data_IF_176321558174
#
_entry.id   IF_176321558174
#
_cell.length_a   1.000
_cell.length_b   1.000
_cell.length_c   1.000
_cell.angle_alpha   90.00
_cell.angle_beta   90.00
_cell.angle_gamma   90.00
#
_symmetry.space_group_name_H-M   'P 1'
#
loop_
_entity.id
_entity.type
_entity.pdbx_description
1 polymer ?
#
# COMPACT_ATOMS: atom_id res chain seq x y z
N UNK A 1 4.52 -2.95 -9.19
CA UNK A 1 4.77 -4.14 -8.45
C UNK A 1 3.62 -4.54 -8.38
N UNK A 2 2.28 -3.97 -7.88
CA UNK A 2 1.43 -4.44 -7.42
C UNK A 2 0.89 -5.06 -8.68
N UNK A 3 0.87 -4.68 -10.24
CA UNK A 3 0.31 -5.34 -11.55
C UNK A 3 1.03 -6.04 -11.61
N UNK A 4 2.28 -6.59 -11.44
CA UNK A 4 2.85 -7.70 -11.79
C UNK A 4 2.40 -8.90 -11.01
N UNK A 5 2.29 -8.20 -9.33
CA UNK A 5 1.68 -9.14 -8.26
C UNK A 5 -0.05 -9.46 -8.42
N UNK A 6 -0.67 -8.83 -9.72
CA UNK A 6 -2.42 -8.70 -9.71
C UNK A 6 -2.75 -10.13 -11.14
N UNK A 7 -1.27 -9.14 -12.20
CA UNK A 7 -2.23 -9.07 -13.35
C UNK A 7 -0.97 -10.16 -14.35
N UNK A 8 0.21 -9.50 -13.99
CA UNK A 8 1.00 -10.30 -15.17
C UNK A 8 1.79 -11.15 -14.78
N UNK A 9 1.96 -11.82 -13.46
CA UNK A 9 2.42 -12.98 -13.15
C UNK A 9 1.77 -14.24 -13.40
N UNK A 10 1.86 -15.46 -12.91
CA UNK A 10 1.72 -16.50 -12.48
C UNK A 10 2.10 -16.73 -11.22
N UNK A 11 1.44 -17.92 -10.47
CA UNK A 11 1.92 -18.03 -9.17
C UNK A 11 3.23 -18.62 -8.70
N UNK A 12 3.64 -19.34 -9.57
CA UNK A 12 4.81 -20.18 -9.58
C UNK A 12 5.96 -19.07 -10.04
N UNK A 13 5.68 -17.74 -11.12
CA UNK A 13 6.49 -16.85 -11.33
C UNK A 13 6.69 -15.98 -10.07
N UNK A 14 5.76 -15.37 -9.25
CA UNK A 14 5.78 -14.97 -8.18
C UNK A 14 6.39 -15.34 -6.88
N UNK A 15 6.52 -16.87 -6.97
CA UNK A 15 7.56 -17.77 -5.96
C UNK A 15 8.85 -17.38 -6.49
N UNK A 16 9.24 -17.79 -7.98
CA UNK A 16 10.73 -17.16 -7.89
C UNK A 16 11.19 -16.06 -7.69
N UNK A 17 10.36 -14.96 -8.19
CA UNK A 17 10.30 -13.67 -7.96
C UNK A 17 10.14 -13.54 -6.62
N UNK A 18 9.95 -13.73 -5.56
CA UNK A 18 10.50 -13.53 -4.77
C UNK A 18 11.22 -14.53 -3.81
N UNK A 19 11.08 -15.45 -3.90
CA UNK A 19 12.79 -16.02 -3.23
C UNK A 19 13.61 -15.94 -3.55
N UNK A 20 14.05 -15.01 -5.23
CA UNK A 20 14.91 -14.24 -6.01
C UNK A 20 15.25 -12.86 -5.05
N UNK A 21 14.24 -11.98 -4.81
CA UNK A 21 14.61 -11.35 -4.30
C UNK A 21 14.50 -11.11 -2.69
N UNK A 22 14.19 -12.16 -1.95
CA UNK A 22 14.55 -12.14 -0.77
C UNK A 22 16.21 -12.64 -0.49
N UNK A 23 17.16 -12.78 -1.62
CA UNK A 23 18.23 -13.85 -1.87
C UNK A 23 19.03 -12.43 -1.92
N UNK A 24 18.49 -10.65 -2.74
CA UNK A 24 18.75 -9.81 -3.17
C UNK A 24 20.21 -10.20 -4.09
N UNK A 25 19.76 -11.26 -5.01
CA UNK A 25 21.38 -11.23 -5.68
C UNK A 25 20.56 -11.46 -7.17
N UNK A 26 21.09 -10.89 -7.97
CA UNK A 26 21.41 -10.29 -9.63
C UNK A 26 20.97 -11.77 -10.37
N UNK A 27 21.77 -12.62 -9.91
CA UNK A 27 21.91 -14.01 -10.30
C UNK A 27 20.84 -15.03 -10.49
N UNK A 28 19.95 -14.30 -9.52
CA UNK A 28 18.72 -15.77 -9.35
C UNK A 28 17.62 -15.03 -10.35
N UNK A 29 17.95 -13.89 -11.03
CA UNK A 29 16.91 -13.68 -11.92
C UNK A 29 17.59 -14.70 -13.14
N UNK A 30 18.22 -15.15 -13.57
CA UNK A 30 18.44 -16.40 -14.47
C UNK A 30 17.50 -17.58 -14.47
N UNK A 31 16.54 -17.73 -13.15
CA UNK A 31 15.61 -18.68 -13.19
C UNK A 31 13.93 -18.15 -13.60
N UNK A 32 14.25 -16.81 -13.68
CA UNK A 32 13.19 -16.26 -14.68
C UNK A 32 12.67 -16.24 -15.50
N UNK A 33 11.29 -15.74 -16.08
CA UNK A 33 10.94 -15.58 -17.88
C UNK A 33 11.84 -14.46 -18.25
N UNK A 34 11.97 -14.21 -19.69
CA UNK A 34 12.98 -13.03 -19.93
C UNK A 34 11.95 -12.00 -19.33
N UNK A 35 10.72 -11.69 -19.66
CA UNK A 35 10.23 -10.28 -19.40
C UNK A 35 10.14 -10.06 -17.86
N UNK A 36 10.62 -11.03 -17.04
CA UNK A 36 10.27 -10.64 -16.06
C UNK A 36 11.92 -10.42 -15.25
N UNK A 37 12.82 -11.10 -15.60
CA UNK A 37 14.25 -11.11 -15.74
C UNK A 37 14.66 -9.18 -15.76
N UNK A 38 14.34 -8.98 -16.63
CA UNK A 38 15.01 -7.04 -17.15
C UNK A 38 14.00 -6.56 -15.95
N UNK A 39 12.69 -6.24 -15.53
CA UNK A 39 12.10 -6.12 -14.60
C UNK A 39 12.91 -6.10 -13.05
N UNK A 40 13.62 -7.26 -12.90
CA UNK A 40 14.14 -7.54 -11.74
C UNK A 40 15.31 -6.94 -11.43
N UNK A 41 16.34 -6.95 -12.24
CA UNK A 41 17.59 -6.64 -12.14
C UNK A 41 17.07 -4.68 -11.88
N UNK A 42 16.41 -3.90 -12.85
CA UNK A 42 15.83 -2.97 -13.09
C UNK A 42 15.84 -2.60 -11.34
N UNK A 43 14.83 -3.24 -10.53
CA UNK A 43 14.15 -2.96 -9.48
C UNK A 43 15.10 -2.99 -8.47
N UNK A 44 16.40 -4.36 -8.56
CA UNK A 44 17.61 -4.30 -8.20
C UNK A 44 18.71 -3.19 -7.61
N UNK A 45 18.55 -2.61 -9.00
CA UNK A 45 19.50 -1.52 -9.35
C UNK A 45 18.79 -0.24 -8.82
N UNK A 46 17.61 0.01 -9.12
CA UNK A 46 17.00 1.23 -8.53
C UNK A 46 17.01 1.63 -6.82
N UNK A 47 16.93 0.27 -5.81
CA UNK A 47 16.78 0.26 -5.10
C UNK A 47 17.70 0.28 -4.50
N UNK A 48 19.02 -0.45 -4.57
CA UNK A 48 20.44 -0.08 -4.00
C UNK A 48 21.03 1.13 -4.91
N UNK A 49 20.58 2.00 -5.98
CA UNK A 49 20.78 3.05 -5.82
C UNK A 49 20.26 4.07 -4.93
N UNK A 50 18.60 4.22 -4.42
CA UNK A 50 18.41 4.83 -3.60
C UNK A 50 19.24 4.52 -1.92
N UNK A 51 19.14 3.27 -1.83
CA UNK A 51 19.89 2.89 -0.51
C UNK A 51 21.31 3.89 -0.35
N UNK A 52 22.28 3.64 -1.71
CA UNK A 52 23.70 3.89 -1.61
C UNK A 52 23.47 5.85 -1.77
N UNK A 53 22.33 6.38 -2.24
CA UNK A 53 22.66 7.81 -2.04
C UNK A 53 22.24 8.37 -0.69
N UNK A 54 21.23 7.55 0.09
CA UNK A 54 20.92 8.05 1.51
C UNK A 54 22.11 7.48 2.44
N UNK A 55 22.68 6.34 2.01
CA UNK A 55 23.96 6.48 2.52
C UNK A 55 25.18 7.55 2.70
N UNK A 56 25.43 8.19 1.10
CA UNK A 56 26.51 9.39 0.74
C UNK A 56 25.58 10.75 1.73
N UNK A 57 24.22 10.57 2.15
CA UNK A 57 23.66 11.68 2.74
C UNK A 57 23.45 11.66 4.68
N UNK A 58 24.76 10.53 4.23
CA UNK A 58 24.33 10.26 6.07
C UNK A 58 23.44 9.57 6.90
N UNK A 59 22.37 9.32 5.76
CA UNK A 59 21.07 8.80 6.55
C UNK A 59 21.48 6.95 6.82
N UNK A 60 21.25 7.28 8.30
CA UNK A 60 21.48 6.07 8.92
C UNK A 60 20.09 4.68 8.84
N UNK A 61 18.89 5.27 8.04
CA UNK A 61 18.35 4.25 8.02
C UNK A 61 17.96 3.58 6.34
N UNK A 62 18.99 3.45 5.91
CA UNK A 62 19.12 3.51 4.52
C UNK A 62 19.15 1.79 4.11
N UNK A 63 19.07 0.93 5.07
CA UNK A 63 18.79 -0.46 4.71
C UNK A 63 17.30 -1.00 5.25
N UNK A 64 16.80 -0.17 5.82
CA UNK A 64 15.21 -0.18 5.52
C UNK A 64 14.42 -0.31 4.29
N UNK A 65 14.80 0.34 3.45
CA UNK A 65 14.28 0.49 2.04
C UNK A 65 14.49 -0.62 1.81
N UNK A 66 15.33 -1.50 1.32
CA UNK A 66 15.06 -2.72 1.03
C UNK A 66 14.23 -3.45 1.61
N UNK A 67 14.64 -3.48 2.81
CA UNK A 67 13.56 -4.21 3.92
C UNK A 67 12.17 -3.78 3.30
N UNK A 68 11.87 -3.00 3.85
CA UNK A 68 10.43 -2.01 2.99
C UNK A 68 9.91 -3.13 1.85
N UNK A 69 10.61 -2.36 0.88
CA UNK A 69 10.59 -3.13 -0.93
C UNK A 69 10.19 -4.43 -0.44
N UNK A 70 10.92 -5.30 0.02
CA UNK A 70 10.59 -7.10 0.26
C UNK A 70 9.36 -6.99 1.13
N UNK A 71 9.22 -6.43 2.11
CA UNK A 71 7.36 -6.78 2.70
C UNK A 71 6.58 -5.79 2.21
N UNK A 72 6.91 -5.34 0.99
CA UNK A 72 6.07 -4.38 0.06
C UNK A 72 5.73 -5.62 -0.98
N UNK A 73 6.43 -6.35 -1.31
CA UNK A 73 6.16 -7.23 -2.26
C UNK A 73 5.62 -8.64 -1.97
N UNK A 74 5.88 -9.10 -0.15
CA UNK A 74 5.03 -9.89 0.41
C UNK A 74 3.62 -9.72 0.43
N UNK A 75 3.30 -8.66 0.77
CA UNK A 75 2.10 -8.45 1.02
C UNK A 75 1.25 -8.30 0.10
N UNK A 76 1.46 -7.86 -1.46
CA UNK A 76 0.78 -8.06 -2.78
C UNK A 76 0.80 -9.30 -3.17
N UNK A 77 1.89 -10.26 -2.49
CA UNK A 77 1.24 -11.26 -2.94
C UNK A 77 0.30 -12.45 -2.08
N UNK A 78 0.22 -11.58 -0.73
CA UNK A 78 -0.38 -12.18 0.52
C UNK A 78 -2.34 -12.47 -0.23
N UNK A 79 -2.46 -11.71 -1.29
CA UNK A 79 -4.04 -11.70 -1.91
C UNK A 79 -4.38 -12.68 -2.91
N UNK A 80 -3.00 -12.83 -3.52
CA UNK A 80 -2.77 -14.24 -4.78
C UNK A 80 -3.81 -14.75 -4.52
N UNK A 81 -3.93 -15.54 -3.87
CA UNK A 81 -4.42 -16.95 -3.21
C UNK A 81 -5.87 -16.84 -3.59
N UNK A 82 -6.34 -15.83 -2.64
CA UNK A 82 -8.04 -15.24 -2.94
C UNK A 82 -8.45 -15.18 -4.60
N UNK A 83 -7.30 -14.46 -5.21
CA UNK A 83 -7.51 -14.20 -6.71
C UNK A 83 -7.57 -15.98 -7.24
N UNK A 84 -6.91 -16.42 -7.05
CA UNK A 84 -6.50 -18.14 -7.82
C UNK A 84 -7.58 -18.70 -7.72
N UNK A 85 -8.21 -18.64 -6.08
CA UNK A 85 -9.30 -19.62 -5.69
C UNK A 85 -10.51 -18.69 -5.81
N UNK A 86 -11.03 -17.73 -6.16
CA UNK A 86 -11.74 -16.55 -6.04
C UNK A 86 -12.29 -17.12 -5.47
N UNK A 87 -11.69 -16.75 -4.06
CA UNK A 87 -12.39 -16.50 -2.82
C UNK A 87 -12.58 -15.03 -2.35
N UNK A 88 -13.77 -15.21 -2.06
CA UNK A 88 -14.36 -13.82 -1.08
C UNK A 88 -14.99 -14.39 0.59
N UNK A 89 -13.90 -13.33 1.32
CA UNK A 89 -14.18 -13.38 2.51
C UNK A 89 -15.72 -13.37 2.79
N UNK A 90 -15.54 -14.23 3.69
CA UNK A 90 -16.58 -14.62 4.73
C UNK A 90 -17.58 -13.19 5.53
N UNK A 91 -16.08 -11.92 6.01
CA UNK A 91 -15.91 -11.16 6.65
C UNK A 91 -15.35 -10.09 6.75
N UNK A 92 -15.87 -8.82 6.56
CA UNK A 92 -15.03 -7.79 6.21
C UNK A 92 -13.76 -7.66 7.27
N UNK A 93 -13.55 -8.35 8.29
CA UNK A 93 -12.19 -8.12 9.16
C UNK A 93 -11.78 -9.10 8.68
N UNK A 94 -12.03 -10.25 8.52
CA UNK A 94 -11.13 -11.10 7.55
C UNK A 94 -10.15 -11.13 6.47
N UNK A 95 -10.73 -9.77 5.29
CA UNK A 95 -10.82 -9.31 3.88
C UNK A 95 -9.58 -8.46 4.85
N UNK A 96 -9.87 -7.66 5.64
CA UNK A 96 -8.94 -6.53 6.45
C UNK A 96 -7.46 -6.92 6.76
N UNK A 97 -7.85 -8.21 7.22
CA UNK A 97 -6.37 -8.55 7.94
C UNK A 97 -5.14 -9.36 7.08
N UNK A 98 -5.61 -9.18 5.97
CA UNK A 98 -4.63 -9.52 4.63
C UNK A 98 -4.91 -7.93 3.70
N UNK A 99 -5.75 -7.22 3.26
CA UNK A 99 -5.58 -6.13 2.36
C UNK A 99 -5.81 -4.94 2.73
N UNK A 100 -5.10 -4.94 4.36
CA UNK A 100 -5.10 -3.18 4.76
C UNK A 100 -3.52 -3.55 4.67
N UNK A 101 -2.74 -4.14 4.55
CA UNK A 101 -1.36 -4.63 4.86
C UNK A 101 -0.89 -4.34 3.17
N UNK A 102 -1.34 -5.07 2.55
CA UNK A 102 -1.83 -5.15 0.66
C UNK A 102 -1.61 -3.48 0.20
N UNK A 103 -2.67 -2.99 0.88
CA UNK A 103 -2.36 -1.38 0.64
C UNK A 103 -1.10 -0.34 -0.04
N UNK A 104 -0.31 -1.41 0.89
CA UNK A 104 1.38 -0.48 0.77
C UNK A 104 1.43 0.82 1.59
N UNK A 105 -0.39 1.46 2.37
CA UNK A 105 0.25 2.59 3.02
C UNK A 105 1.17 3.09 4.35
N UNK A 106 1.31 1.79 4.88
CA UNK A 106 2.49 1.62 6.11
C UNK A 106 3.47 2.05 5.72
N UNK A 107 3.70 1.31 4.33
CA UNK A 107 5.12 1.32 3.28
C UNK A 107 5.43 2.70 3.19
N UNK A 108 4.74 3.24 2.78
CA UNK A 108 4.53 5.02 2.76
C UNK A 108 5.04 5.69 3.59
N UNK A 109 4.37 5.57 4.77
CA UNK A 109 4.67 5.95 5.99
C UNK A 109 6.00 5.89 6.72
N UNK A 110 6.68 4.58 6.78
CA UNK A 110 8.05 3.98 7.10
C UNK A 110 8.99 4.83 5.93
N UNK A 111 9.03 4.22 4.35
CA UNK A 111 9.63 5.34 3.99
C UNK A 111 9.65 7.10 4.03
N UNK A 112 8.70 7.46 4.30
CA UNK A 112 8.51 8.64 4.80
C UNK A 112 9.40 8.93 6.21
N UNK A 113 9.27 8.51 7.24
CA UNK A 113 10.48 8.41 8.44
C UNK A 113 11.92 7.75 8.32
N UNK A 114 12.12 6.58 6.93
CA UNK A 114 13.44 6.65 6.67
C UNK A 114 14.13 8.41 5.81
N UNK A 115 12.99 8.69 5.19
CA UNK A 115 13.46 9.83 4.11
C UNK A 115 13.59 11.20 4.78
N UNK A 116 13.49 11.10 6.35
CA UNK A 116 13.80 12.10 7.35
C UNK A 116 14.81 12.04 7.87
N UNK A 117 15.61 10.90 7.85
CA UNK A 117 17.14 11.41 7.99
C UNK A 117 17.32 11.11 10.37
N UNK A 118 17.86 12.58 10.26
CA UNK A 118 18.30 12.35 11.63
C UNK A 118 16.93 12.72 12.19
N UNK A 119 16.05 13.07 11.74
CA UNK A 119 14.41 13.62 12.48
C UNK A 119 13.89 12.28 13.13
N UNK A 120 14.43 11.49 12.54
CA UNK A 120 13.73 9.95 12.87
C UNK A 120 14.83 8.75 13.46
N UNK A 121 14.09 8.10 14.27
CA UNK A 121 14.86 7.13 14.97
C UNK A 121 14.58 5.66 14.10
N UNK A 122 15.63 4.71 14.53
CA UNK A 122 14.86 3.19 14.12
C UNK A 122 14.20 2.73 14.62
N UNK A 123 13.92 2.97 16.14
CA UNK A 123 13.07 2.40 16.92
C UNK A 123 11.48 3.10 16.81
N UNK A 124 11.44 4.29 15.87
CA UNK A 124 10.23 4.65 15.15
C UNK A 124 9.62 4.02 13.83
N UNK A 125 10.75 3.67 13.04
CA UNK A 125 10.57 3.16 12.13
C UNK A 125 10.02 1.29 12.37
N UNK A 126 10.17 0.71 13.05
CA UNK A 126 10.21 -0.14 13.62
C UNK A 126 9.03 -0.45 14.43
N UNK A 127 8.54 0.82 14.83
CA UNK A 127 7.51 1.09 15.55
C UNK A 127 5.97 1.31 14.05
N UNK A 128 6.55 2.25 13.31
CA UNK A 128 5.10 2.07 11.79
C UNK A 128 5.25 0.32 11.59
N UNK A 129 6.43 -0.39 11.43
CA UNK A 129 6.33 -1.67 10.92
C UNK A 129 5.84 -2.49 11.76
N UNK A 130 5.49 -2.14 13.03
CA UNK A 130 4.84 -3.17 13.99
C UNK A 130 3.04 -3.20 14.32
N UNK A 131 2.76 -1.91 12.72
CA UNK A 131 1.57 -1.91 12.78
C UNK A 131 0.64 -1.10 13.29
N UNK A 132 0.84 -0.02 14.33
CA UNK A 132 0.09 0.16 15.14
C UNK A 132 -1.27 1.10 14.75
N UNK A 133 -2.14 1.23 15.69
CA UNK A 133 -3.54 1.26 15.53
C UNK A 133 -3.81 2.41 14.48
N UNK A 134 -3.06 3.45 14.69
CA UNK A 134 -2.98 4.35 13.63
C UNK A 134 -2.90 4.26 12.55
N UNK A 135 -1.49 3.68 12.14
CA UNK A 135 -0.78 3.32 10.93
C UNK A 135 -2.03 2.50 10.34
N UNK A 136 -2.58 1.45 10.97
CA UNK A 136 -3.40 0.30 10.56
C UNK A 136 -4.80 1.12 10.16
N UNK A 137 -5.10 2.38 10.99
CA UNK A 137 -6.27 3.49 10.68
C UNK A 137 -6.24 3.87 9.24
N UNK A 138 -5.22 4.45 8.97
CA UNK A 138 -4.63 5.07 7.59
C UNK A 138 -4.48 3.58 6.75
N UNK A 139 -4.26 2.96 6.75
CA UNK A 139 -4.08 1.97 5.73
C UNK A 139 -5.62 1.71 5.27
N UNK A 140 -6.49 1.44 6.23
CA UNK A 140 -8.01 1.21 6.07
C UNK A 140 -8.81 2.22 5.58
N UNK A 141 -7.99 3.46 5.33
CA UNK A 141 -8.56 4.80 4.85
C UNK A 141 -8.58 4.03 3.03
N UNK A 142 -7.13 4.18 2.82
CA UNK A 142 -6.69 4.08 1.89
C UNK A 142 -7.59 2.51 1.18
N UNK A 143 -6.95 1.28 1.92
CA UNK A 143 -7.80 0.14 1.12
C UNK A 143 -9.37 0.46 0.88
N UNK A 144 -10.26 1.05 1.76
CA UNK A 144 -11.58 1.19 1.73
C UNK A 144 -12.03 2.14 0.38
N UNK A 145 -10.73 3.20 0.70
CA UNK A 145 -11.49 4.22 -0.78
C UNK A 145 -11.02 3.71 -1.70
N UNK A 146 -10.22 3.08 -1.73
CA UNK A 146 -10.05 2.57 -3.16
C UNK A 146 -10.69 1.46 -3.71
N UNK A 147 -10.91 0.07 -2.89
CA UNK A 147 -12.14 -0.25 -3.24
C UNK A 147 -13.42 -0.13 -3.58
N UNK A 148 -14.31 0.89 -2.92
CA UNK A 148 -15.16 1.73 -3.18
C UNK A 148 -14.98 2.39 -4.51
N UNK A 149 -13.93 2.90 -5.05
CA UNK A 149 -13.60 3.78 -6.03
C UNK A 149 -13.44 2.99 -7.29
N UNK A 150 -12.54 2.21 -6.64
CA UNK A 150 -12.16 0.90 -8.21
C UNK A 150 -13.27 -0.44 -8.40
N UNK A 151 -14.53 -0.66 -7.14
CA UNK A 151 -15.26 -1.79 -7.66
C UNK A 151 -16.20 -1.85 -9.07
N UNK A 152 -16.19 -1.09 -9.42
CA UNK A 152 -17.18 -1.44 -11.13
C UNK A 152 -16.14 -1.81 -11.78
N UNK A 153 -14.59 -1.32 -12.26
CA UNK A 153 -13.59 -2.01 -13.11
C UNK A 153 -13.22 -3.19 -12.49
N UNK A 154 -13.02 -3.28 -11.19
CA UNK A 154 -12.16 -4.11 -10.68
C UNK A 154 -13.18 -5.77 -10.90
N UNK A 155 -14.51 -5.46 -10.91
CA UNK A 155 -15.77 -6.63 -11.00
C UNK A 155 -15.51 -7.16 -12.39
N UNK A 156 -15.28 -6.25 -13.52
CA UNK A 156 -15.39 -6.30 -14.35
C UNK A 156 -13.92 -7.36 -15.18
N UNK A 157 -13.12 -7.87 -14.53
CA UNK A 157 -12.16 -8.39 -14.49
C UNK A 157 -12.26 -9.42 -13.60
N UNK A 158 -10.70 -10.18 -13.84
CA UNK A 158 -10.78 -11.77 -12.49
C UNK A 158 -9.79 -11.29 -11.42
N UNK A 159 -10.17 -9.78 -11.05
CA UNK A 159 -9.76 -8.76 -9.64
C UNK A 159 -9.75 -9.86 -8.65
N UNK A 160 -8.99 -9.89 -7.35
CA UNK A 160 -9.24 -10.16 -5.96
C UNK A 160 -10.84 -9.53 -5.64
N UNK A 161 -11.28 -10.28 -4.44
CA UNK A 161 -12.25 -10.14 -3.91
C UNK A 161 -12.24 -8.76 -3.26
N UNK A 162 -13.37 -7.63 -3.37
CA UNK A 162 -12.75 -6.26 -2.38
C UNK A 162 -13.85 -6.53 -1.42
N UNK A 163 -13.54 -5.30 -0.20
CA UNK A 163 -14.22 -4.74 0.90
C UNK A 163 -15.26 -5.31 0.39
N UNK A 164 -16.13 -4.36 -0.49
CA UNK A 164 -17.92 -3.75 -1.02
C UNK A 164 -18.18 -5.55 -1.05
N UNK A 165 -17.32 -6.40 -1.81
CA UNK A 165 -18.31 -7.88 -2.31
C UNK A 165 -18.34 -8.60 -1.03
N UNK A 166 -16.87 -8.35 -0.15
CA UNK A 166 -17.16 -8.42 1.11
C UNK A 166 -18.37 -8.29 2.31
N UNK A 167 -18.51 -7.26 1.75
CA UNK A 167 -19.47 -6.44 2.53
C UNK A 167 -20.60 -7.14 2.67
N UNK A 168 -21.24 -6.81 1.05
CA UNK A 168 -21.94 -7.69 0.61
C UNK A 168 -22.89 -8.48 0.80
N UNK A 169 -21.78 -9.98 0.86
CA UNK A 169 -21.55 -11.43 1.44
C UNK A 169 -21.56 -11.26 2.85
N UNK A 170 -21.81 -10.38 3.48
CA UNK A 170 -21.71 -10.89 4.92
C UNK A 170 -23.14 -9.84 5.60
N UNK A 171 -23.65 -9.01 5.11
CA UNK A 171 -24.72 -8.63 5.13
C UNK A 171 -26.13 -8.42 4.59
N UNK A 172 -25.59 -9.45 3.10
CA UNK A 172 -26.57 -9.61 2.26
C UNK A 172 -27.18 -8.22 1.98
N UNK A 173 -25.98 -7.52 1.25
CA UNK A 173 -26.86 -5.40 1.16
C UNK A 173 -26.86 -5.60 -0.40
N UNK A 174 -27.30 -4.68 -1.12
CA UNK A 174 -27.04 -4.57 -2.24
C UNK A 174 -25.63 -3.40 -1.96
N UNK A 175 -25.38 -2.91 -3.15
CA UNK A 175 -23.73 -2.52 -3.44
C UNK A 175 -23.76 -0.96 -2.86
N UNK A 176 -25.06 -0.15 -2.88
CA UNK A 176 -24.92 1.00 -2.53
C UNK A 176 -25.04 1.04 -0.88
N UNK A 177 -26.07 0.19 -0.93
CA UNK A 177 -25.58 -0.05 1.68
C UNK A 177 -24.30 -0.13 2.06
N UNK A 178 -23.95 -1.45 0.94
CA UNK A 178 -22.44 -1.50 0.93
C UNK A 178 -21.14 -0.97 1.17
N UNK A 179 -21.33 0.47 0.05
CA UNK A 179 -20.95 1.87 0.22
C UNK A 179 -20.97 2.32 1.38
N UNK A 180 -22.33 2.95 2.00
CA UNK A 180 -22.57 3.30 2.91
C UNK A 180 -21.59 2.87 4.24
N UNK A 181 -22.22 1.75 4.58
CA UNK A 181 -21.72 0.93 5.56
C UNK A 181 -20.00 0.97 5.91
N UNK A 182 -19.11 1.19 4.26
CA UNK A 182 -18.09 1.17 4.46
C UNK A 182 -17.19 2.34 4.75
N UNK A 183 -18.54 3.22 4.09
CA UNK A 183 -18.30 5.04 4.60
C UNK A 183 -18.36 5.01 6.20
N UNK A 184 -19.07 4.09 6.71
CA UNK A 184 -19.11 4.12 8.48
C UNK A 184 -17.73 3.96 9.18
N UNK A 185 -17.12 2.69 8.27
CA UNK A 185 -15.81 2.06 8.86
C UNK A 185 -14.43 3.11 8.11
N UNK A 186 -14.77 3.98 7.34
CA UNK A 186 -14.14 5.42 6.95
C UNK A 186 -13.82 5.89 7.86
N UNK A 187 -15.12 6.39 8.21
CA UNK A 187 -15.38 7.72 9.42
C UNK A 187 -14.63 7.25 10.55
N UNK A 188 -14.73 5.90 11.04
CA UNK A 188 -14.09 5.15 11.91
C UNK A 188 -12.59 4.83 12.30
N UNK A 189 -12.38 4.85 11.07
CA UNK A 189 -10.89 4.66 10.89
C UNK A 189 -10.10 6.11 11.01
N UNK A 190 -10.89 7.11 10.67
CA UNK A 190 -10.68 8.89 10.72
C UNK A 190 -10.40 9.14 12.23
N UNK A 191 -11.27 8.65 13.22
CA UNK A 191 -11.56 8.52 14.62
C UNK A 191 -10.34 7.84 15.02
N UNK A 192 -10.02 7.15 14.63
CA UNK A 192 -8.55 6.35 15.72
C UNK A 192 -7.32 6.65 15.19
N UNK A 193 -7.19 7.69 13.89
CA UNK A 193 -6.01 8.43 13.25
C UNK A 193 -6.31 9.52 14.15
N UNK A 194 -7.41 10.42 14.93
CA UNK A 194 -7.45 11.33 15.56
C UNK A 194 -7.02 10.65 17.04
N UNK A 195 -7.55 9.49 17.35
CA UNK A 195 -7.08 9.47 18.95
C UNK A 195 -5.44 8.86 19.01
N UNK A 196 -5.12 8.50 18.02
CA UNK A 196 -3.39 8.36 17.74
C UNK A 196 -2.48 9.43 18.18
N UNK A 197 -3.19 10.60 17.56
CA UNK A 197 -3.00 11.77 17.41
C UNK A 197 -2.93 12.47 18.99
N UNK A 198 -4.10 11.80 19.60
CA UNK A 198 -4.17 12.65 20.87
C UNK A 198 -3.43 11.59 22.06
N UNK A 199 -2.67 10.38 21.60
CA UNK A 199 -2.28 9.66 22.33
C UNK A 199 -1.18 10.13 22.58
N UNK A 200 -0.26 10.26 21.74
CA UNK A 200 1.02 11.09 21.21
C UNK A 200 2.08 9.94 21.66
N UNK A 201 1.70 8.55 21.27
CA UNK A 201 3.02 7.72 21.23
C UNK A 201 4.11 7.65 20.59
N UNK A 202 4.16 8.51 19.47
CA UNK A 202 5.09 8.89 18.90
C UNK A 202 5.45 10.84 18.89
N UNK A 203 6.60 11.49 18.41
CA UNK A 203 6.28 12.79 18.16
C UNK A 203 5.71 13.43 17.04
N UNK A 204 4.61 14.71 17.53
CA UNK A 204 3.45 14.84 16.38
C UNK A 204 4.23 14.81 15.27
N UNK A 205 5.76 15.34 14.87
CA UNK A 205 6.68 15.11 13.55
C UNK A 205 6.27 14.10 12.77
N UNK A 206 6.06 12.95 13.04
CA UNK A 206 5.81 11.48 12.66
C UNK A 206 4.48 11.26 12.38
N UNK A 207 3.38 11.22 13.32
CA UNK A 207 2.12 11.50 13.42
C UNK A 207 1.37 12.15 12.28
N UNK A 208 1.85 13.16 12.17
CA UNK A 208 1.77 14.30 11.11
C UNK A 208 1.66 13.62 9.54
N UNK A 209 2.76 12.58 9.42
CA UNK A 209 3.31 12.23 8.19
C UNK A 209 2.29 11.34 7.96
N UNK A 210 1.87 10.32 9.21
CA UNK A 210 1.03 9.43 9.04
C UNK A 210 -0.63 9.80 8.75
N UNK A 211 -1.32 10.84 9.32
CA UNK A 211 -2.18 11.76 8.79
C UNK A 211 -2.22 12.11 7.43
N UNK A 212 -0.75 12.81 6.93
CA UNK A 212 -0.75 13.48 5.75
C UNK A 212 -0.86 11.99 4.60
N UNK A 213 -0.41 11.01 4.86
CA UNK A 213 -0.26 9.64 4.22
C UNK A 213 -1.96 9.54 4.07
N UNK A 214 -2.60 9.27 5.01
CA UNK A 214 -3.90 8.84 5.23
C UNK A 214 -4.91 10.06 3.84
N UNK A 215 -4.54 11.38 4.72
CA UNK A 215 -5.27 12.59 4.01
C UNK A 215 -5.14 12.07 2.26
N UNK A 216 -3.83 12.33 1.71
CA UNK A 216 -3.33 11.99 0.54
C UNK A 216 -4.17 10.58 -0.25
N UNK A 217 -4.04 9.53 0.52
CA UNK A 217 -5.18 8.07 0.13
C UNK A 217 -6.77 8.57 -0.41
N UNK A 218 -7.20 9.41 0.48
CA UNK A 218 -8.22 9.78 0.51
C UNK A 218 -8.58 10.96 -0.90
N UNK A 219 -7.34 11.60 -0.93
CA UNK A 219 -8.00 12.37 -2.00
C UNK A 219 -7.74 11.92 -3.24
N UNK A 220 -6.70 11.01 -3.19
CA UNK A 220 -6.40 10.22 -4.66
C UNK A 220 -7.75 9.55 -5.09
N UNK A 221 -8.88 9.06 -3.73
CA UNK A 221 -10.00 8.42 -4.24
C UNK A 221 -11.03 9.08 -3.93
N UNK A 222 -11.37 10.26 -3.87
CA UNK A 222 -12.03 11.24 -3.74
C UNK A 222 -13.78 11.06 -4.35
N UNK A 223 -12.53 11.52 -5.74
CA UNK A 223 -14.44 11.37 -7.01
C UNK A 223 -13.60 10.43 -7.95
N UNK A 224 -12.32 9.65 -8.38
CA UNK A 224 -12.60 8.49 -9.26
C UNK A 224 -11.20 7.64 -8.74
N UNK A 225 -10.72 6.11 -9.37
CA UNK A 225 -9.55 5.82 -8.92
C UNK A 225 -8.49 6.92 -9.75
N UNK A 226 -7.82 7.71 -8.83
CA UNK A 226 -7.28 8.66 -9.42
C UNK A 226 -5.23 7.78 -10.05
N UNK A 227 -5.21 7.15 -9.47
CA UNK A 227 -3.95 6.23 -9.97
C UNK A 227 -4.17 5.31 -11.41
N UNK A 228 -5.63 5.28 -11.77
CA UNK A 228 -5.91 4.24 -13.01
C UNK A 228 -6.41 5.57 -13.77
N UNK A 229 -7.20 6.33 -13.31
CA UNK A 229 -7.99 7.75 -14.08
C UNK A 229 -7.48 9.15 -13.66
N UNK A 230 -5.78 9.25 -14.22
CA UNK A 230 -5.44 10.59 -13.34
C UNK A 230 -5.81 11.87 -13.91
N UNK A 231 -6.94 11.98 -15.05
CA UNK A 231 -7.92 13.04 -15.16
C UNK A 231 -8.11 13.66 -13.91
N UNK A 232 -8.28 13.10 -12.77
CA UNK A 232 -9.18 13.70 -11.88
C UNK A 232 -8.16 14.29 -10.91
N UNK A 233 -6.78 14.76 -11.21
CA UNK A 233 -5.82 14.96 -10.19
C UNK A 233 -5.77 16.11 -11.35
N UNK A 234 -5.57 16.58 -12.54
CA UNK A 234 -4.80 16.87 -13.64
C UNK A 234 -4.91 18.58 -13.17
N UNK A 235 -6.11 19.35 -12.54
CA UNK A 235 -6.37 20.53 -12.09
C UNK A 235 -5.84 20.92 -10.77
N UNK A 236 -5.51 19.71 -9.54
CA UNK A 236 -4.43 19.87 -8.39
C UNK A 236 -2.99 20.23 -9.25
N UNK A 237 -2.84 19.02 -10.10
CA UNK A 237 -1.23 19.26 -10.06
C UNK A 237 -0.92 20.05 -11.18
N UNK A 238 -1.76 20.82 -11.68
CA UNK A 238 -1.69 22.11 -12.98
C UNK A 238 -1.43 23.62 -11.62
N UNK A 239 -2.39 23.32 -10.59
CA UNK A 239 -2.39 24.28 -9.48
C UNK A 239 -1.12 24.05 -8.51
N UNK A 240 -0.33 23.40 -8.30
CA UNK A 240 0.85 22.95 -7.73
C UNK A 240 1.95 23.08 -8.17
N UNK A 241 1.99 22.90 -8.70
CA UNK A 241 3.69 22.76 -10.14
C UNK A 241 3.54 23.59 -11.09
N UNK A 242 2.03 24.14 -12.06
CA UNK A 242 2.32 25.07 -12.92
C UNK A 242 2.09 26.29 -12.74
N UNK A 243 1.01 26.61 -12.09
CA UNK A 243 0.50 27.71 -11.83
C UNK A 243 0.75 28.53 -9.91
N UNK A 244 1.63 27.45 -9.43
CA UNK A 244 1.90 27.81 -7.67
C UNK A 244 2.50 29.30 -7.87
N UNK A 245 1.60 29.97 -7.07
CA UNK A 245 1.61 31.14 -6.29
C UNK A 245 2.68 31.41 -4.98
#
# INVERSE_FOLDING_TARGET
MDDLCDNYSTTEEYEIFMTSLERWDKQAAEKMPAYMKDLFIFILNTINDIMEELKLQKNNHAEFVKELFIDTVKRYGAERKWCDERYVPAKIEEHLQISVASSACMHLANITFVLMGDVTTGEAIEWAFSYPEMIRAACIVARVCNDIMSHEREQASKHVASTVQTCMKEYGMTVHQAYEKLGDLIDEAWMDIVQGCLDQAYPMEHLEKVVNIARGMDHMYKRDDAYTHPYSLKDTITSMYVNSV
#
